data_IF_055480708576
#
_entry.id   IF_055480708576
#
_cell.length_a   1.000
_cell.length_b   1.000
_cell.length_c   1.000
_cell.angle_alpha   90.00
_cell.angle_beta   90.00
_cell.angle_gamma   90.00
#
_symmetry.space_group_name_H-M   'P 1'
#
loop_
_entity.id
_entity.type
_entity.pdbx_description
1 polymer ?
#
# COMPACT_ATOMS: atom_id res chain seq x y z
N UNK A 1 9.10 12.08 6.26
CA UNK A 1 7.55 11.77 5.52
C UNK A 1 6.83 10.58 6.35
N UNK A 2 5.89 11.17 6.79
CA UNK A 2 4.87 10.32 8.03
C UNK A 2 3.73 9.89 7.22
N UNK A 3 3.55 8.83 6.59
CA UNK A 3 2.59 8.69 5.79
C UNK A 3 1.03 8.14 7.06
N UNK A 4 0.02 8.67 6.36
CA UNK A 4 -1.21 8.02 7.34
C UNK A 4 -1.67 6.87 7.11
N UNK A 5 -1.78 6.22 8.65
CA UNK A 5 -2.33 4.74 8.11
C UNK A 5 -3.70 4.63 7.91
N UNK A 6 -4.06 3.93 6.92
CA UNK A 6 -5.39 3.81 6.42
C UNK A 6 -6.31 3.25 7.96
N UNK A 7 -7.92 3.66 8.00
CA UNK A 7 -8.80 3.00 8.61
C UNK A 7 -8.46 1.62 8.24
N UNK A 8 -9.11 0.57 9.24
CA UNK A 8 -8.88 -0.76 9.19
C UNK A 8 -9.98 -1.30 7.85
N UNK A 9 -11.30 -0.55 7.80
CA UNK A 9 -12.39 -0.35 6.55
C UNK A 9 -11.41 -0.59 5.47
N UNK A 10 -10.76 0.35 5.20
CA UNK A 10 -10.27 0.48 3.86
C UNK A 10 -9.21 -0.78 3.24
N UNK A 11 -8.95 -1.20 4.20
CA UNK A 11 -7.95 -2.40 4.35
C UNK A 11 -8.53 -3.51 3.03
N UNK A 12 -9.50 -4.03 3.23
CA UNK A 12 -10.30 -4.83 2.12
C UNK A 12 -10.06 -4.22 0.89
N UNK A 13 -10.59 -2.78 0.23
CA UNK A 13 -10.74 -2.00 -0.83
C UNK A 13 -9.35 -2.45 -1.43
N UNK A 14 -8.33 -1.64 -0.07
CA UNK A 14 -6.93 -1.24 -0.83
C UNK A 14 -6.15 -3.11 -1.92
N UNK A 15 -6.66 -3.80 -0.46
CA UNK A 15 -6.28 -5.27 -1.56
C UNK A 15 -7.18 -5.38 -2.83
N UNK A 16 -7.98 -4.98 -2.79
CA UNK A 16 -8.88 -5.76 -3.79
C UNK A 16 -8.80 -4.74 -5.31
N UNK A 17 -8.22 -3.31 -5.04
CA UNK A 17 -7.65 -2.85 -5.92
C UNK A 17 -5.83 -3.03 -6.13
N UNK A 18 -5.46 -3.40 -5.62
CA UNK A 18 -4.41 -3.97 -5.81
C UNK A 18 -4.62 -5.12 -6.92
N UNK A 19 -5.09 -6.57 -6.45
CA UNK A 19 -5.58 -7.56 -7.04
C UNK A 19 -6.17 -7.36 -8.42
N UNK A 20 -6.94 -6.55 -8.62
CA UNK A 20 -7.46 -6.16 -9.90
C UNK A 20 -6.68 -4.74 -10.52
N UNK A 21 -5.35 -4.89 -10.59
CA UNK A 21 -4.33 -3.81 -11.08
C UNK A 21 -4.00 -4.44 -12.21
N UNK A 22 -3.03 -4.10 -12.81
CA UNK A 22 -2.20 -4.19 -13.71
C UNK A 22 -0.94 -5.04 -13.83
N UNK A 23 -0.90 -4.70 -12.01
CA UNK A 23 0.78 -4.89 -11.83
C UNK A 23 0.91 -6.37 -11.22
N UNK A 24 -0.25 -7.00 -11.22
CA UNK A 24 -0.06 -8.52 -11.12
C UNK A 24 0.63 -8.77 -9.87
N UNK A 25 0.14 -8.25 -8.63
CA UNK A 25 0.80 -8.92 -7.60
C UNK A 25 0.28 -9.66 -6.54
N UNK A 26 1.22 -10.80 -6.33
CA UNK A 26 1.09 -12.02 -4.93
C UNK A 26 1.56 -11.45 -3.68
N UNK A 27 -0.03 -11.50 -2.61
CA UNK A 27 0.49 -11.36 -1.41
C UNK A 27 0.27 -12.59 -0.99
N UNK A 28 1.52 -12.81 -0.02
CA UNK A 28 1.52 -13.59 0.57
C UNK A 28 1.95 -12.94 2.56
N UNK A 29 0.50 -13.78 3.31
CA UNK A 29 0.83 -13.52 4.94
C UNK A 29 1.95 -14.88 5.00
N UNK A 30 2.90 -14.09 6.27
CA UNK A 30 3.81 -15.17 7.03
C UNK A 30 3.62 -15.38 8.18
N UNK A 31 3.19 -16.23 9.15
CA UNK A 31 2.94 -16.20 10.76
C UNK A 31 3.96 -15.81 12.00
N UNK A 32 5.16 -15.37 11.10
CA UNK A 32 6.38 -15.34 12.11
C UNK A 32 6.88 -13.75 12.55
N UNK A 33 6.00 -12.62 12.69
CA UNK A 33 6.12 -11.69 13.03
C UNK A 33 6.13 -10.16 11.73
N UNK A 34 6.17 -11.13 10.43
CA UNK A 34 6.22 -9.41 10.00
C UNK A 34 4.99 -9.76 8.30
N UNK A 35 4.86 -9.21 7.94
CA UNK A 35 3.75 -8.80 6.54
C UNK A 35 4.70 -8.70 4.86
N UNK A 36 4.84 -9.45 3.89
CA UNK A 36 5.50 -9.55 2.72
C UNK A 36 5.13 -9.70 1.53
N UNK A 37 5.29 -9.16 0.68
CA UNK A 37 4.51 -9.16 -0.53
C UNK A 37 5.70 -9.83 -1.55
N UNK A 38 5.11 -10.45 -2.64
CA UNK A 38 5.59 -10.55 -3.83
C UNK A 38 5.09 -9.86 -5.21
N UNK A 39 6.00 -8.99 -5.70
CA UNK A 39 6.07 -8.63 -6.73
C UNK A 39 6.66 -9.25 -7.94
N UNK A 40 5.75 -9.73 -9.21
CA UNK A 40 6.52 -10.17 -10.16
C UNK A 40 7.65 -11.78 -10.18
N UNK A 41 6.79 -12.35 -8.62
CA UNK A 41 7.30 -14.10 -8.86
C UNK A 41 8.74 -14.23 -8.37
N UNK A 42 9.72 -13.38 -8.41
CA UNK A 42 10.74 -13.43 -7.97
C UNK A 42 11.29 -12.13 -6.67
N UNK A 43 10.30 -11.50 -6.50
CA UNK A 43 10.63 -10.70 -5.60
C UNK A 43 10.39 -10.11 -4.52
N UNK A 44 10.66 -11.11 -3.59
CA UNK A 44 9.63 -10.41 -2.12
C UNK A 44 10.52 -9.38 -1.05
N UNK A 45 9.36 -9.00 -1.16
CA UNK A 45 9.57 -7.57 0.21
C UNK A 45 9.29 -7.39 1.30
N UNK A 46 10.18 -7.06 2.21
CA UNK A 46 9.23 -7.17 3.47
C UNK A 46 7.99 -5.42 3.49
N UNK A 47 6.83 -5.71 4.10
CA UNK A 47 6.09 -4.98 4.50
C UNK A 47 6.09 -4.57 5.70
N UNK A 48 6.88 -2.82 6.09
CA UNK A 48 6.49 -2.67 7.68
C UNK A 48 5.00 -2.48 8.11
N UNK A 49 5.04 -2.45 9.19
CA UNK A 49 3.96 -2.50 10.04
C UNK A 49 3.63 -3.59 11.44
N UNK A 50 3.03 -2.95 12.21
CA UNK A 50 2.92 -3.96 13.53
C UNK A 50 1.19 -4.43 13.45
N UNK A 51 0.73 -3.73 12.49
CA UNK A 51 -0.90 -3.89 12.35
C UNK A 51 -0.81 -4.15 10.85
N UNK A 52 -2.28 -4.94 10.27
CA UNK A 52 -2.75 -4.60 8.81
C UNK A 52 -2.77 -3.91 8.39
N UNK A 53 -3.43 -2.79 9.23
CA UNK A 53 -3.68 -1.53 8.55
C UNK A 53 -2.18 -0.88 8.06
N UNK A 54 -1.21 -1.01 8.87
CA UNK A 54 0.25 -0.31 8.79
C UNK A 54 0.73 -0.91 7.50
N UNK A 55 0.70 -2.10 7.52
CA UNK A 55 1.15 -3.50 6.34
C UNK A 55 0.79 -2.97 4.74
N UNK A 56 -0.14 -3.01 4.91
CA UNK A 56 -1.05 -2.26 3.56
C UNK A 56 -1.06 -0.96 3.45
N UNK A 57 -1.11 -0.39 3.86
CA UNK A 57 -1.11 1.32 3.93
C UNK A 57 1.36 1.33 3.40
N UNK A 58 1.65 0.68 3.72
CA UNK A 58 3.38 0.42 3.18
C UNK A 58 3.03 -0.05 1.92
N UNK A 59 3.00 -0.86 1.54
CA UNK A 59 2.70 -1.58 0.78
C UNK A 59 2.04 -0.72 -0.36
N UNK A 60 0.64 -0.25 -0.40
CA UNK A 60 -0.08 0.62 -1.20
C UNK A 60 0.94 1.97 -1.72
N UNK A 61 1.57 2.30 -0.74
CA UNK A 61 2.46 3.60 -0.88
C UNK A 61 3.42 2.53 -1.63
N UNK A 62 4.24 2.10 -1.41
CA UNK A 62 5.74 1.52 -2.05
C UNK A 62 5.29 0.93 -3.75
N UNK A 63 4.27 0.62 -3.72
CA UNK A 63 3.46 0.44 -5.72
C UNK A 63 3.09 1.99 -5.99
N UNK A 64 2.48 2.96 -5.11
CA UNK A 64 2.42 3.75 -6.22
C UNK A 64 3.37 4.15 -6.50
N UNK A 65 4.59 4.45 -5.51
CA UNK A 65 6.32 4.72 -5.93
C UNK A 65 6.69 4.13 -7.11
N UNK A 66 6.54 2.99 -6.76
CA UNK A 66 7.48 2.01 -7.97
C UNK A 66 6.87 2.25 -9.12
N UNK A 67 5.74 2.23 -9.52
CA UNK A 67 4.26 2.18 -10.25
C UNK A 67 3.69 3.21 -10.59
N UNK A 68 4.68 4.63 -10.73
CA UNK A 68 3.45 5.63 -10.41
C UNK A 68 2.69 5.83 -11.88
N UNK A 69 3.09 5.58 -12.87
CA UNK A 69 1.77 5.13 -14.14
C UNK A 69 0.67 4.30 -13.85
N UNK A 70 0.46 3.70 -13.32
CA UNK A 70 -0.52 2.65 -12.71
C UNK A 70 -1.80 3.52 -12.41
N UNK A 71 -2.62 2.35 -12.64
CA UNK A 71 -4.21 2.82 -12.49
C UNK A 71 -4.01 2.97 -11.22
N UNK A 72 -3.70 1.96 -10.34
CA UNK A 72 -3.46 1.51 -8.80
C UNK A 72 -2.92 3.23 -8.37
N UNK A 73 -1.88 3.57 -8.69
CA UNK A 73 -1.16 4.48 -8.21
C UNK A 73 -2.27 5.75 -8.38
N UNK A 74 -2.56 6.07 -9.57
CA UNK A 74 -3.50 7.25 -9.75
C UNK A 74 -4.78 7.10 -8.45
N UNK A 75 -5.50 6.07 -8.55
CA UNK A 75 -6.53 5.83 -7.35
C UNK A 75 -6.00 6.45 -6.05
N UNK A 76 -4.76 5.44 -5.68
CA UNK A 76 -4.69 5.68 -4.26
C UNK A 76 -4.04 6.96 -4.36
N UNK A 77 -3.56 7.82 -5.04
CA UNK A 77 -3.66 9.25 -5.13
C UNK A 77 -4.47 10.15 -4.83
N UNK A 78 -5.28 9.39 -5.47
CA UNK A 78 -6.59 10.57 -5.07
C UNK A 78 -7.60 10.14 -4.03
N UNK A 79 -6.90 9.22 -3.32
CA UNK A 79 -8.09 8.80 -1.98
C UNK A 79 -7.50 9.00 -0.84
N UNK A 80 -6.14 8.88 -0.68
CA UNK A 80 -4.71 8.95 0.14
C UNK A 80 -3.99 9.83 0.33
N UNK A 81 -3.89 10.75 -1.06
CA UNK A 81 -2.45 11.51 -0.80
C UNK A 81 -3.27 13.11 -0.27
N UNK A 82 -4.08 13.23 -0.40
CA UNK A 82 -4.54 14.51 0.28
C UNK A 82 -4.81 15.11 1.74
N UNK A 83 -3.86 14.32 2.42
CA UNK A 83 -3.28 14.79 3.85
C UNK A 83 -1.80 15.46 3.81
N UNK A 84 -1.10 14.72 3.17
CA UNK A 84 0.33 15.67 3.50
C UNK A 84 0.27 17.53 3.21
N UNK A 85 -0.58 18.15 2.76
CA UNK A 85 -0.69 19.19 2.11
C UNK A 85 -0.96 20.35 3.66
N UNK A 86 -2.41 19.94 4.63
CA UNK A 86 -2.35 20.63 5.46
C UNK A 86 -1.76 20.81 6.85
N UNK A 87 -0.96 20.34 6.93
CA UNK A 87 0.11 20.26 7.83
C UNK A 87 1.20 21.78 8.03
N UNK A 88 1.56 21.77 6.47
CA UNK A 88 2.69 22.53 6.35
C UNK A 88 2.03 24.05 6.28
N UNK A 89 0.59 24.53 6.55
CA UNK A 89 -0.21 25.82 6.88
C UNK A 89 -0.66 26.21 7.97
N UNK A 90 -0.37 25.24 9.31
CA UNK A 90 -0.89 26.16 10.77
C UNK A 90 0.66 26.68 11.47
#
# INVERSE_FOLDING_TARGET
>A
MSQRIIDRSYVGEVLQHIYNSELKIKMTLFCEGGYFYIADEERKTPLQGTTIEEAVTHLAFRLSKEFPASDFAAWWAKNFREQDLRSEKL
#
